data_IF_510412242784
#
_entry.id   IF_510412242784
#
_cell.length_a   1.000
_cell.length_b   1.000
_cell.length_c   1.000
_cell.angle_alpha   90.00
_cell.angle_beta   90.00
_cell.angle_gamma   90.00
#
_symmetry.space_group_name_H-M   'P 1'
#
loop_
_entity.id
_entity.type
_entity.pdbx_description
1 polymer ?
#
# COMPACT_ATOMS: atom_id res chain seq x y z
N UNK A 1 7.23 19.68 -20.28
CA UNK A 1 7.28 19.64 -18.39
C UNK A 1 5.85 20.25 -18.13
N UNK A 2 5.02 20.25 -17.05
CA UNK A 2 3.66 20.61 -16.85
C UNK A 2 3.88 21.92 -15.87
N UNK A 3 3.99 23.44 -15.71
CA UNK A 3 3.87 24.09 -15.14
C UNK A 3 3.54 24.63 -14.06
N UNK A 4 3.49 23.87 -12.30
CA UNK A 4 2.90 23.81 -11.23
C UNK A 4 2.81 24.99 -10.23
N UNK A 5 1.83 25.36 -9.94
CA UNK A 5 1.67 26.46 -9.51
C UNK A 5 2.31 26.55 -7.87
N UNK A 6 2.70 25.19 -7.33
CA UNK A 6 4.03 24.93 -6.36
C UNK A 6 4.73 23.44 -6.91
N UNK A 7 5.75 23.12 -6.14
CA UNK A 7 6.25 21.87 -6.93
C UNK A 7 5.80 20.70 -6.37
N UNK A 8 6.09 19.82 -7.59
CA UNK A 8 5.18 18.57 -7.48
C UNK A 8 5.74 17.78 -6.41
N UNK A 9 4.61 16.92 -5.83
CA UNK A 9 5.38 15.55 -4.40
C UNK A 9 6.07 14.90 -5.11
N UNK A 10 7.28 14.42 -4.69
CA UNK A 10 8.02 13.64 -4.43
C UNK A 10 7.12 12.11 -4.95
N UNK A 11 7.34 11.61 -5.94
CA UNK A 11 6.81 9.93 -6.15
C UNK A 11 6.89 9.06 -5.09
N UNK A 12 6.50 8.52 -4.87
CA UNK A 12 6.52 7.41 -3.66
C UNK A 12 6.73 5.95 -4.19
N UNK A 13 7.88 5.98 -3.86
CA UNK A 13 8.90 4.70 -4.77
C UNK A 13 9.46 3.57 -3.45
N UNK A 14 9.70 2.44 -4.23
CA UNK A 14 10.32 0.91 -3.26
C UNK A 14 11.67 0.89 -3.14
N UNK A 15 12.53 0.94 -2.44
CA UNK A 15 13.62 0.22 -2.80
C UNK A 15 14.09 -1.08 -3.55
N UNK A 16 14.88 -1.46 -4.70
CA UNK A 16 15.06 -2.67 -5.20
C UNK A 16 16.49 -3.07 -4.69
N UNK A 17 16.18 -4.79 -3.85
CA UNK A 17 17.18 -5.23 -3.54
C UNK A 17 18.66 -5.18 -4.67
N UNK A 18 19.56 -4.84 -3.93
CA UNK A 18 20.69 -4.64 -5.61
C UNK A 18 21.02 -4.15 -6.56
N UNK A 19 19.88 -2.96 -6.50
CA UNK A 19 19.81 -1.52 -7.22
C UNK A 19 19.70 -0.17 -6.40
N UNK A 20 20.74 0.61 -7.34
CA UNK A 20 20.33 2.07 -6.52
C UNK A 20 19.40 2.66 -7.20
N UNK A 21 18.17 2.33 -8.36
CA UNK A 21 17.32 2.78 -8.74
C UNK A 21 15.85 2.32 -8.13
N UNK A 22 15.23 3.15 -7.70
CA UNK A 22 13.90 2.47 -6.63
C UNK A 22 12.52 2.74 -8.09
N UNK A 23 11.44 1.52 -7.50
CA UNK A 23 10.55 1.06 -8.46
C UNK A 23 9.50 2.15 -8.27
N UNK A 24 9.05 3.30 -8.36
CA UNK A 24 7.90 4.34 -8.70
C UNK A 24 6.74 3.60 -8.15
N UNK A 25 5.41 3.86 -7.22
CA UNK A 25 4.30 3.36 -7.16
C UNK A 25 3.08 4.35 -7.89
N UNK A 26 2.56 3.07 -8.78
CA UNK A 26 1.18 3.91 -9.59
C UNK A 26 0.21 4.14 -8.34
N UNK A 27 -0.08 2.39 -7.85
CA UNK A 27 -1.09 1.96 -7.19
C UNK A 27 -1.14 1.10 -5.99
N UNK A 28 -2.04 1.14 -4.94
CA UNK A 28 -1.78 -0.07 -4.23
C UNK A 28 -3.13 -0.77 -3.94
N UNK A 29 -3.12 -1.91 -4.47
CA UNK A 29 -4.53 -2.23 -4.01
C UNK A 29 -3.93 -3.71 -3.19
N UNK A 30 -4.91 -3.82 -2.14
CA UNK A 30 -4.99 -4.59 -1.32
C UNK A 30 -6.25 -5.88 -1.23
N UNK A 31 -6.13 -6.98 -1.03
CA UNK A 31 -7.15 -7.82 -0.96
C UNK A 31 -7.34 -7.92 0.65
N UNK A 32 -8.60 -8.24 1.01
CA UNK A 32 -9.59 -8.54 1.87
C UNK A 32 -9.66 -9.59 2.92
N UNK A 33 -9.04 -10.12 3.14
CA UNK A 33 -9.57 -11.33 4.04
C UNK A 33 -9.05 -13.06 3.09
N UNK A 34 -7.93 -12.63 2.64
CA UNK A 34 -7.30 -13.52 1.53
C UNK A 34 -7.11 -15.05 2.01
N UNK A 35 -7.14 -15.32 3.15
CA UNK A 35 -6.30 -16.33 3.96
C UNK A 35 -7.52 -16.30 4.98
N UNK A 36 -7.74 -18.11 4.89
CA UNK A 36 -9.15 -18.89 6.00
C UNK A 36 -8.83 -18.58 6.86
N UNK A 37 -7.95 -19.07 7.93
CA UNK A 37 -7.35 -18.50 9.66
C UNK A 37 -7.79 -17.06 9.40
N UNK A 38 -7.35 -16.26 8.94
CA UNK A 38 -7.57 -15.05 9.22
C UNK A 38 -8.96 -14.23 9.13
N UNK A 39 -9.67 -14.83 8.36
CA UNK A 39 -11.17 -14.68 8.03
C UNK A 39 -11.87 -15.18 8.84
N UNK A 40 -11.71 -16.20 9.25
CA UNK A 40 -12.30 -17.21 10.74
C UNK A 40 -12.03 -16.17 11.61
N UNK A 41 -10.62 -15.81 12.16
CA UNK A 41 -10.44 -14.80 13.08
C UNK A 41 -11.63 -13.82 13.07
N UNK A 42 -11.78 -12.82 12.03
CA UNK A 42 -12.52 -12.14 12.24
C UNK A 42 -13.84 -12.52 11.90
N UNK A 43 -14.32 -13.86 12.00
CA UNK A 43 -16.13 -14.32 12.06
C UNK A 43 -16.74 -14.13 11.00
N UNK A 44 -15.10 -14.36 9.82
CA UNK A 44 -16.04 -14.65 8.51
C UNK A 44 -15.31 -15.91 8.03
N UNK A 45 -15.92 -16.56 6.55
CA UNK A 45 -15.40 -17.42 5.52
C UNK A 45 -14.69 -16.49 4.20
N UNK A 46 -13.60 -17.26 4.02
CA UNK A 46 -13.17 -16.38 2.86
C UNK A 46 -14.11 -17.05 1.58
N UNK A 47 -14.74 -15.75 0.95
CA UNK A 47 -15.46 -15.95 -0.31
C UNK A 47 -14.35 -15.94 -1.59
N UNK A 48 -14.38 -17.50 -2.07
CA UNK A 48 -13.32 -17.36 -3.38
C UNK A 48 -13.90 -16.91 -4.20
N UNK A 49 -14.93 -16.61 -4.58
CA UNK A 49 -15.76 -16.19 -6.10
C UNK A 49 -15.61 -14.74 -5.86
N UNK A 50 -15.84 -14.16 -5.00
CA UNK A 50 -16.36 -13.04 -4.85
C UNK A 50 -14.56 -12.22 -3.81
N UNK A 51 -13.36 -12.51 -4.12
CA UNK A 51 -12.95 -11.32 -3.25
C UNK A 51 -13.46 -9.67 -3.38
N UNK A 52 -12.97 -9.26 -2.25
CA UNK A 52 -12.87 -7.57 -2.34
C UNK A 52 -11.73 -7.00 -1.97
N UNK A 53 -11.70 -6.01 -2.44
CA UNK A 53 -10.52 -5.25 -2.77
C UNK A 53 -10.93 -3.79 -2.47
N UNK A 54 -9.40 -3.44 -1.28
CA UNK A 54 -9.69 -2.05 -1.24
C UNK A 54 -8.30 -1.11 -1.71
N UNK A 55 -7.94 -0.02 -1.73
CA UNK A 55 -7.02 0.83 -2.24
C UNK A 55 -6.21 1.41 -1.04
N UNK A 56 -5.40 1.94 -0.79
CA UNK A 56 -4.01 2.89 0.01
C UNK A 56 -3.41 3.88 -1.18
N UNK A 57 -3.62 5.20 -0.73
CA UNK A 57 -2.62 6.12 -1.46
C UNK A 57 -1.50 5.84 -1.14
N UNK A 58 -0.47 6.48 -2.42
CA UNK A 58 0.46 6.12 -2.77
C UNK A 58 1.58 6.91 -1.59
N UNK A 59 0.72 7.62 -1.05
CA UNK A 59 1.57 8.25 -0.19
C UNK A 59 1.27 7.92 1.68
N UNK A 60 0.38 6.53 1.44
CA UNK A 60 0.59 6.20 2.85
C UNK A 60 1.51 4.91 2.59
N UNK A 61 2.55 4.97 1.62
CA UNK A 61 3.43 4.14 1.59
C UNK A 61 4.54 4.26 2.57
N UNK A 62 5.11 3.30 2.97
CA UNK A 62 6.35 3.37 4.38
C UNK A 62 7.49 1.97 3.92
N UNK A 63 8.47 2.63 3.56
CA UNK A 63 9.47 1.07 3.61
C UNK A 63 9.42 0.25 5.04
N UNK A 64 9.92 -1.04 4.70
CA UNK A 64 9.77 -1.53 5.75
C UNK A 64 10.85 -1.57 6.04
N UNK A 65 10.77 -1.65 7.75
CA UNK A 65 11.40 -1.12 8.86
C UNK A 65 11.96 0.43 9.06
N UNK A 66 11.06 0.94 8.44
CA UNK A 66 10.70 2.83 8.97
C UNK A 66 10.18 2.56 10.34
N UNK A 67 10.17 3.56 11.06
CA UNK A 67 9.65 4.12 12.05
C UNK A 67 8.44 4.73 11.76
N UNK A 68 7.12 3.76 12.30
CA UNK A 68 5.66 4.45 12.06
C UNK A 68 5.00 4.73 13.06
N UNK A 69 4.61 5.96 13.31
CA UNK A 69 3.95 6.69 13.93
C UNK A 69 2.41 6.36 13.97
N UNK A 70 2.31 6.10 15.53
CA UNK A 70 1.13 5.54 15.86
C UNK A 70 -0.47 6.57 14.98
N UNK A 71 -1.09 6.28 14.83
CA UNK A 71 -2.59 7.61 13.78
C UNK A 71 -3.04 7.74 15.59
N UNK A 72 -3.32 9.34 15.22
CA UNK A 72 -4.43 9.50 16.18
C UNK A 72 -5.98 9.37 15.93
N UNK A 73 -6.05 8.72 16.98
CA UNK A 73 -7.54 8.32 17.48
C UNK A 73 -8.69 9.03 17.30
#
# INVERSE_FOLDING_TARGET
MTDYIFPAPKIASIPVVGESAEFAINRIFCVGRNYAAHAAEMGFEVDREAPWYFTKATSAYQPSGTEIPYPPG
#
